data_IF_228390042195
#
_entry.id   IF_228390042195
#
_cell.length_a   1.000
_cell.length_b   1.000
_cell.length_c   1.000
_cell.angle_alpha   90.00
_cell.angle_beta   90.00
_cell.angle_gamma   90.00
#
_symmetry.space_group_name_H-M   'P 1'
#
loop_
_entity.id
_entity.type
_entity.pdbx_description
1 polymer ?
#
# COMPACT_ATOMS: atom_id res chain seq x y z
N UNK A 1 -37.00 -42.54 -34.21
CA UNK A 1 -37.61 -41.50 -34.12
C UNK A 1 -36.32 -40.87 -33.37
N UNK A 2 -35.48 -40.17 -33.52
CA UNK A 2 -34.40 -39.69 -34.38
C UNK A 2 -34.14 -38.14 -33.54
N UNK A 3 -33.62 -37.56 -33.40
CA UNK A 3 -32.57 -35.90 -33.24
C UNK A 3 -32.97 -35.25 -32.41
N UNK A 4 -32.22 -34.34 -31.43
CA UNK A 4 -30.63 -34.22 -32.38
C UNK A 4 -30.14 -33.46 -31.11
N UNK A 5 -29.14 -34.02 -29.84
CA UNK A 5 -28.50 -33.28 -29.52
C UNK A 5 -27.13 -32.58 -30.10
N UNK A 6 -26.94 -31.22 -30.59
CA UNK A 6 -26.10 -30.61 -31.29
C UNK A 6 -24.57 -30.84 -30.39
N UNK A 7 -23.59 -31.54 -30.68
CA UNK A 7 -22.54 -31.79 -30.00
C UNK A 7 -21.47 -30.57 -31.04
N UNK A 8 -21.13 -30.10 -29.74
CA UNK A 8 -20.36 -28.81 -30.36
C UNK A 8 -19.17 -29.56 -29.97
N UNK A 9 -18.09 -30.23 -30.99
CA UNK A 9 -16.60 -30.66 -31.16
C UNK A 9 -15.95 -29.26 -30.99
N UNK A 10 -15.33 -29.07 -30.10
CA UNK A 10 -13.90 -27.64 -30.08
C UNK A 10 -13.35 -28.47 -30.03
N UNK A 11 -11.99 -28.99 -31.52
CA UNK A 11 -11.06 -29.86 -31.30
C UNK A 11 -10.45 -28.94 -31.46
N UNK A 12 -9.49 -28.91 -30.04
CA UNK A 12 -8.67 -28.16 -29.85
C UNK A 12 -7.18 -29.51 -29.83
N UNK A 13 -6.57 -29.66 -30.76
CA UNK A 13 -5.20 -29.96 -31.53
C UNK A 13 -3.63 -29.43 -30.72
N UNK A 14 -3.95 -29.59 -29.82
CA UNK A 14 -1.89 -29.65 -29.14
C UNK A 14 -1.07 -30.22 -29.41
N UNK A 15 -0.34 -29.66 -29.86
CA UNK A 15 0.78 -30.77 -30.48
C UNK A 15 1.89 -31.94 -29.32
N UNK A 16 1.42 -33.09 -29.34
CA UNK A 16 1.78 -34.30 -28.45
C UNK A 16 0.60 -34.32 -28.40
N UNK A 17 0.29 -35.94 -28.85
CA UNK A 17 -1.04 -36.69 -28.16
C UNK A 17 -1.01 -37.80 -27.35
N UNK A 18 -1.89 -37.42 -26.38
CA UNK A 18 -2.10 -38.62 -25.11
C UNK A 18 -3.62 -38.09 -25.00
N UNK A 19 -4.43 -39.05 -25.38
CA UNK A 19 -6.25 -39.42 -24.57
C UNK A 19 -5.72 -39.74 -23.55
N UNK A 20 -6.65 -39.52 -22.37
CA UNK A 20 -7.40 -40.70 -21.22
C UNK A 20 -8.36 -40.06 -20.57
N UNK A 21 -8.66 -41.31 -20.35
CA UNK A 21 -10.16 -42.33 -20.24
C UNK A 21 -10.80 -42.10 -18.86
N UNK A 22 -11.40 -41.23 -18.40
CA UNK A 22 -12.23 -40.76 -17.11
C UNK A 22 -13.08 -41.22 -16.65
N UNK A 23 -12.57 -42.54 -15.95
CA UNK A 23 -13.18 -42.97 -14.50
C UNK A 23 -13.50 -42.02 -13.56
N UNK A 24 -15.05 -42.35 -13.07
CA UNK A 24 -16.11 -41.33 -12.62
C UNK A 24 -15.44 -41.20 -11.08
N UNK A 25 -15.10 -40.20 -9.85
CA UNK A 25 -15.09 -39.78 -9.25
C UNK A 25 -16.22 -39.18 -8.69
N UNK A 26 -16.79 -39.20 -8.37
CA UNK A 26 -17.88 -38.82 -7.11
C UNK A 26 -17.12 -37.42 -6.32
N UNK A 27 -17.60 -36.05 -6.24
CA UNK A 27 -17.01 -35.23 -5.43
C UNK A 27 -18.38 -34.74 -4.65
N UNK A 28 -18.46 -34.85 -3.48
CA UNK A 28 -19.09 -33.84 -2.76
C UNK A 28 -18.48 -32.21 -2.29
N UNK A 29 -19.24 -31.17 -2.11
CA UNK A 29 -19.24 -30.44 -1.66
C UNK A 29 -17.67 -29.52 -1.61
N UNK A 30 -17.46 -28.43 -1.74
CA UNK A 30 -18.31 -27.53 -1.91
C UNK A 30 -17.32 -25.84 -2.40
N UNK A 31 -18.18 -24.51 -3.35
CA UNK A 31 -17.83 -23.21 -3.69
C UNK A 31 -16.39 -22.98 -4.19
N UNK A 32 -16.55 -22.87 -5.39
CA UNK A 32 -15.87 -21.76 -6.18
C UNK A 32 -15.93 -21.07 -6.64
N UNK A 33 -16.43 -19.94 -7.02
CA UNK A 33 -16.65 -19.01 -8.20
C UNK A 33 -15.31 -17.60 -8.14
N UNK A 34 -14.65 -18.02 -9.37
CA UNK A 34 -13.80 -17.05 -9.85
C UNK A 34 -14.80 -16.12 -10.50
N UNK A 35 -14.75 -14.62 -10.71
CA UNK A 35 -14.75 -14.10 -12.01
C UNK A 35 -13.27 -13.06 -11.91
N UNK A 36 -12.66 -13.10 -12.99
CA UNK A 36 -11.17 -12.45 -12.99
C UNK A 36 -11.88 -11.02 -13.46
N UNK A 37 -11.14 -9.66 -13.49
CA UNK A 37 -10.08 -9.59 -14.19
C UNK A 37 -9.37 -8.42 -13.74
N UNK A 38 -8.09 -8.06 -14.07
CA UNK A 38 -7.13 -6.95 -13.72
C UNK A 38 -6.26 -7.22 -11.87
N UNK A 39 -5.70 -8.74 -11.87
CA UNK A 39 -4.61 -8.66 -10.63
C UNK A 39 -3.40 -9.22 -11.35
N UNK A 40 -3.20 -8.67 -12.65
CA UNK A 40 -1.73 -8.79 -13.14
C UNK A 40 -0.58 -8.36 -12.92
N UNK A 41 -0.21 -8.18 -11.85
CA UNK A 41 1.36 -7.35 -11.38
C UNK A 41 1.31 -8.13 -9.71
N UNK A 42 2.47 -8.80 -9.31
CA UNK A 42 1.94 -9.16 -7.78
C UNK A 42 1.67 -10.75 -7.78
N UNK A 43 2.11 -11.48 -8.53
CA UNK A 43 1.71 -13.03 -8.26
C UNK A 43 3.54 -13.33 -8.71
N UNK A 44 4.84 -13.39 -7.66
CA UNK A 44 5.06 -14.91 -7.53
C UNK A 44 5.60 -15.14 -6.35
N UNK A 45 5.91 -16.36 -5.71
CA UNK A 45 5.56 -16.62 -4.41
C UNK A 45 7.20 -16.50 -3.88
N UNK A 46 7.17 -16.54 -2.76
CA UNK A 46 7.77 -16.15 -1.50
C UNK A 46 9.46 -15.72 -1.42
N UNK A 47 10.05 -15.17 -1.80
CA UNK A 47 11.45 -14.27 -1.37
C UNK A 47 11.01 -12.84 -0.92
N UNK A 48 10.24 -12.22 -1.77
CA UNK A 48 10.26 -10.57 -1.56
C UNK A 48 9.77 -10.03 -0.23
N UNK A 49 10.50 -9.24 0.55
CA UNK A 49 10.00 -8.32 1.14
C UNK A 49 8.99 -6.87 0.25
N UNK A 50 7.76 -6.75 1.36
CA UNK A 50 7.12 -5.59 0.62
C UNK A 50 7.78 -4.43 1.45
N UNK A 51 8.57 -3.65 0.89
CA UNK A 51 9.32 -2.70 1.93
C UNK A 51 8.35 -1.09 1.57
N UNK A 52 7.88 -0.26 2.56
CA UNK A 52 7.13 0.99 2.67
C UNK A 52 8.37 2.32 3.51
N UNK A 53 8.66 3.25 2.58
CA UNK A 53 9.55 4.26 2.88
C UNK A 53 8.64 5.85 3.37
N UNK A 54 8.15 5.96 4.38
CA UNK A 54 8.13 7.37 4.89
C UNK A 54 8.82 8.39 4.97
N UNK A 55 8.98 9.20 4.15
CA UNK A 55 9.70 10.25 4.26
C UNK A 55 8.73 11.27 4.56
N UNK A 56 8.86 12.50 5.68
CA UNK A 56 8.55 13.51 6.31
C UNK A 56 8.94 14.59 7.26
N UNK A 57 8.56 15.34 7.96
CA UNK A 57 9.49 16.11 8.86
C UNK A 57 8.73 15.40 10.33
N UNK A 58 9.82 15.82 11.15
CA UNK A 58 9.44 15.48 13.00
C UNK A 58 8.19 16.11 12.90
N UNK A 59 6.91 15.72 14.09
CA UNK A 59 5.72 16.26 14.17
C UNK A 59 5.06 15.90 13.13
N UNK A 60 5.01 15.42 12.01
CA UNK A 60 3.86 14.95 11.24
C UNK A 60 3.33 13.45 10.93
N UNK A 61 4.20 12.93 11.66
CA UNK A 61 3.71 11.18 12.60
C UNK A 61 3.87 10.23 11.58
N UNK A 62 4.88 10.51 10.55
CA UNK A 62 5.45 9.30 10.10
C UNK A 62 5.58 7.81 10.92
N UNK A 63 6.06 8.21 11.61
CA UNK A 63 6.53 6.73 13.07
C UNK A 63 5.14 6.07 13.23
N UNK A 64 4.22 6.65 13.29
CA UNK A 64 3.02 6.84 13.80
C UNK A 64 2.31 5.46 12.80
N UNK A 65 2.02 6.67 11.62
CA UNK A 65 1.96 5.90 9.95
C UNK A 65 2.18 3.89 9.83
N UNK A 66 3.66 4.20 10.29
CA UNK A 66 4.37 3.33 9.88
C UNK A 66 4.17 2.01 11.05
N UNK A 67 4.08 2.65 11.91
CA UNK A 67 3.24 1.43 13.14
C UNK A 67 1.78 0.98 13.05
N UNK A 68 0.84 1.95 12.48
CA UNK A 68 -0.32 1.43 12.17
C UNK A 68 -0.48 0.62 10.63
N UNK A 69 0.29 1.00 9.61
CA UNK A 69 0.59 0.30 8.98
C UNK A 69 1.07 -1.28 8.95
N UNK A 70 2.14 -1.89 9.67
CA UNK A 70 2.27 -2.88 9.93
C UNK A 70 1.70 -3.51 11.40
N UNK A 71 0.86 -2.83 11.74
CA UNK A 71 -0.18 -3.71 12.75
C UNK A 71 -1.31 -4.02 12.11
N UNK A 72 -2.02 -3.23 11.10
CA UNK A 72 -2.20 -3.96 9.66
C UNK A 72 -2.12 -4.86 9.47
N UNK A 73 -0.99 -5.02 8.84
CA UNK A 73 0.07 -5.85 8.10
C UNK A 73 -0.16 -7.43 9.06
N UNK A 74 -0.13 -7.08 9.97
CA UNK A 74 0.23 -8.24 11.27
C UNK A 74 -1.11 -8.75 11.38
N UNK A 75 -2.36 -7.92 11.78
CA UNK A 75 -3.32 -8.35 11.28
C UNK A 75 -4.34 -9.38 10.27
N UNK A 76 -3.44 -9.48 9.21
CA UNK A 76 -3.79 -9.53 8.14
C UNK A 76 -2.74 -11.53 7.83
N UNK A 77 -1.97 -11.84 8.80
CA UNK A 77 -1.08 -12.53 8.68
C UNK A 77 0.42 -12.58 8.18
N UNK A 78 0.98 -11.33 8.31
CA UNK A 78 1.93 -10.96 7.55
C UNK A 78 3.11 -10.66 8.65
N UNK A 79 4.23 -11.29 8.59
CA UNK A 79 5.22 -10.30 9.52
C UNK A 79 5.83 -9.13 8.91
N UNK A 80 5.47 -7.95 10.36
CA UNK A 80 5.65 -7.02 9.70
C UNK A 80 6.59 -6.12 10.42
N UNK A 81 7.36 -5.76 10.04
CA UNK A 81 8.25 -4.14 10.83
C UNK A 81 7.77 -3.28 10.65
N UNK A 82 8.22 -2.07 12.03
CA UNK A 82 8.40 -0.68 11.47
C UNK A 82 9.15 -0.30 12.15
N UNK A 83 9.91 0.30 11.26
CA UNK A 83 11.29 0.72 11.59
C UNK A 83 11.34 2.63 11.71
N UNK A 84 11.61 3.26 13.45
CA UNK A 84 12.14 4.49 12.78
C UNK A 84 13.75 4.49 12.53
N UNK A 85 13.45 5.61 11.78
CA UNK A 85 14.94 6.38 11.67
C UNK A 85 15.19 7.35 11.52
N UNK A 86 15.70 8.32 13.00
CA UNK A 86 16.27 9.68 13.01
C UNK A 86 17.20 9.69 12.94
N UNK A 87 17.64 10.78 12.07
CA UNK A 87 19.21 10.76 11.86
C UNK A 87 19.84 11.69 12.92
N UNK A 88 20.72 12.71 13.03
CA UNK A 88 21.08 13.61 13.98
C UNK A 88 20.21 14.77 13.87
N UNK A 89 19.18 14.79 14.40
CA UNK A 89 17.70 15.42 13.41
C UNK A 89 17.61 16.72 14.37
N UNK A 90 17.41 17.84 14.25
CA UNK A 90 16.74 18.96 15.13
C UNK A 90 15.46 19.19 14.60
N UNK A 91 14.27 19.81 14.93
CA UNK A 91 13.68 20.26 14.50
C UNK A 91 13.33 20.16 13.14
N UNK A 92 12.68 20.11 12.19
CA UNK A 92 11.91 20.06 10.94
C UNK A 92 12.94 19.78 9.97
N UNK A 93 14.06 18.80 10.32
CA UNK A 93 14.67 17.95 9.41
C UNK A 93 13.80 16.89 9.06
N UNK A 94 14.54 16.51 7.95
CA UNK A 94 13.89 15.01 6.74
C UNK A 94 13.61 13.97 7.96
N UNK A 95 12.56 13.15 8.22
CA UNK A 95 12.23 12.24 9.28
C UNK A 95 12.21 11.03 8.03
N UNK A 96 12.80 9.57 8.64
CA UNK A 96 12.32 8.36 7.79
C UNK A 96 11.90 7.40 8.56
N UNK A 97 11.01 6.69 8.65
CA UNK A 97 10.10 5.55 9.10
C UNK A 97 9.87 4.39 7.96
N UNK A 98 10.17 2.98 7.87
CA UNK A 98 10.42 1.92 7.25
C UNK A 98 9.07 1.13 7.87
N UNK A 99 8.42 0.37 6.74
CA UNK A 99 7.81 -0.78 7.01
C UNK A 99 8.58 -1.72 5.80
N UNK A 100 8.29 -3.11 6.35
CA UNK A 100 8.53 -4.45 5.93
C UNK A 100 8.12 -5.48 5.99
N UNK A 101 6.95 -5.85 5.23
CA UNK A 101 6.30 -7.19 5.10
C UNK A 101 6.82 -8.51 4.47
N UNK A 102 6.26 -9.62 5.05
CA UNK A 102 6.94 -10.81 4.72
C UNK A 102 5.47 -11.82 4.74
N UNK A 103 5.07 -12.66 4.15
CA UNK A 103 4.41 -13.76 4.26
C UNK A 103 5.23 -15.05 5.25
N UNK A 104 6.80 -14.28 5.65
CA UNK A 104 7.68 -15.54 6.28
C UNK A 104 8.57 -14.75 7.19
N UNK A 105 9.20 -14.75 8.39
CA UNK A 105 9.67 -14.17 9.61
C UNK A 105 10.52 -13.72 8.79
N UNK A 106 10.86 -12.30 9.10
CA UNK A 106 11.82 -11.13 8.52
C UNK A 106 12.73 -11.04 9.71
N UNK A 107 13.81 -11.56 9.09
CA UNK A 107 15.46 -11.40 10.09
C UNK A 107 15.94 -10.18 9.92
N UNK A 108 16.10 -9.10 8.95
CA UNK A 108 16.77 -8.00 8.66
C UNK A 108 15.88 -7.47 9.45
N UNK A 109 16.60 -6.44 10.19
CA UNK A 109 16.07 -4.89 10.99
C UNK A 109 16.62 -3.81 10.40
N UNK A 110 17.79 -3.97 9.62
CA UNK A 110 18.23 -3.15 9.02
C UNK A 110 17.50 -2.04 7.90
N UNK A 111 17.84 -0.89 8.13
CA UNK A 111 16.97 0.45 7.07
C UNK A 111 16.86 -0.37 5.50
N UNK A 112 15.57 0.05 5.41
CA UNK A 112 15.38 -0.04 3.95
C UNK A 112 15.57 1.11 3.51
N UNK A 113 16.24 0.69 2.09
CA UNK A 113 17.02 1.86 1.06
C UNK A 113 16.05 2.66 0.09
N UNK A 114 15.29 1.43 -0.51
CA UNK A 114 14.35 1.68 -1.49
C UNK A 114 13.54 0.70 -1.47
N UNK A 115 12.23 1.81 -1.07
CA UNK A 115 10.81 0.50 -1.51
C UNK A 115 9.96 0.40 -2.49
N UNK A 116 9.12 -0.37 -2.14
CA UNK A 116 8.33 -0.41 -2.93
C UNK A 116 7.32 0.52 -3.37
N UNK A 117 7.06 1.15 -2.22
CA UNK A 117 6.19 2.51 -2.11
C UNK A 117 7.09 3.37 -0.94
N UNK A 118 7.18 5.05 -1.62
CA UNK A 118 7.74 6.06 -1.40
C UNK A 118 6.49 6.96 -0.80
N UNK A 119 6.43 6.94 -0.14
CA UNK A 119 5.42 7.86 1.33
C UNK A 119 5.68 9.27 1.29
N UNK A 120 5.32 10.70 0.46
CA UNK A 120 6.13 11.73 1.31
C UNK A 120 5.31 12.65 1.99
N UNK A 121 5.20 12.87 3.03
CA UNK A 121 4.31 13.56 3.61
C UNK A 121 4.51 15.24 3.72
N UNK A 122 5.64 15.01 3.33
CA UNK A 122 5.65 16.84 3.09
C UNK A 122 7.10 16.82 1.55
N UNK A 123 6.25 17.67 0.91
CA UNK A 123 6.45 17.24 -0.52
C UNK A 123 7.82 18.88 -0.64
N UNK A 124 8.15 19.53 0.11
CA UNK A 124 9.22 20.17 0.20
C UNK A 124 10.47 19.48 0.07
N UNK A 125 10.46 18.77 0.62
CA UNK A 125 11.78 17.46 1.25
C UNK A 125 12.68 17.16 -0.69
N UNK A 126 11.25 17.22 -1.46
CA UNK A 126 12.21 16.96 -3.16
C UNK A 126 13.56 18.21 -3.37
N UNK A 127 13.30 19.56 -2.62
CA UNK A 127 14.69 20.51 -2.56
C UNK A 127 15.43 20.29 -1.23
N UNK A 128 15.26 19.30 -0.87
CA UNK A 128 16.30 18.83 0.25
C UNK A 128 17.09 17.99 0.09
N UNK A 129 16.72 17.08 -0.47
CA UNK A 129 17.41 15.54 -0.81
C UNK A 129 16.76 14.97 -2.36
N UNK A 130 18.10 13.97 -2.72
CA UNK A 130 17.39 13.01 -3.62
C UNK A 130 16.55 12.08 -3.13
N UNK A 131 15.09 12.23 -3.76
CA UNK A 131 14.13 11.15 -3.68
C UNK A 131 13.99 10.02 -4.32
N UNK A 132 15.10 9.56 -5.65
CA UNK A 132 14.69 9.15 -6.62
C UNK A 132 15.05 7.68 -6.54
N UNK A 133 16.34 7.43 -5.43
CA UNK A 133 16.85 6.71 -4.59
C UNK A 133 16.09 5.93 -3.87
N UNK A 134 14.47 6.54 -3.20
CA UNK A 134 14.47 5.94 -2.12
C UNK A 134 13.20 4.96 -2.61
N UNK A 135 13.24 4.47 -4.12
CA UNK A 135 12.13 4.03 -4.51
C UNK A 135 12.79 2.94 -5.62
N UNK A 136 12.12 1.72 -5.38
CA UNK A 136 12.73 0.77 -6.05
C UNK A 136 12.34 0.90 -7.88
N UNK A 137 12.98 0.32 -8.65
CA UNK A 137 12.60 0.40 -10.13
C UNK A 137 11.45 -0.55 -10.10
N UNK A 138 10.09 -0.04 -10.59
CA UNK A 138 8.82 -0.52 -10.41
C UNK A 138 8.19 -0.36 -9.01
N UNK A 139 8.53 0.65 -8.12
CA UNK A 139 7.62 0.95 -7.03
C UNK A 139 7.06 2.00 -7.34
N UNK A 140 6.34 2.65 -6.53
CA UNK A 140 5.21 3.55 -6.41
C UNK A 140 5.48 4.85 -5.61
N UNK A 141 5.35 5.97 -6.18
CA UNK A 141 5.17 7.51 -5.23
C UNK A 141 3.52 7.41 -4.87
N UNK A 142 3.38 7.96 -3.50
CA UNK A 142 2.63 8.42 -2.84
C UNK A 142 3.01 9.59 -1.65
N UNK A 143 2.42 11.04 -2.78
CA UNK A 143 2.98 12.45 -2.14
C UNK A 143 1.21 13.44 -1.40
N UNK A 144 1.89 13.19 -0.01
CA UNK A 144 1.09 14.38 0.00
C UNK A 144 1.24 15.94 -0.63
N UNK A 145 0.56 16.13 -1.54
CA UNK A 145 -0.05 17.05 -2.61
C UNK A 145 -1.72 17.56 -3.27
N UNK A 146 -1.55 18.20 -3.97
CA UNK A 146 -3.01 18.37 -4.51
C UNK A 146 -2.47 18.09 -6.40
N UNK A 147 -1.18 18.35 -6.39
CA UNK A 147 -0.93 18.03 -7.64
C UNK A 147 1.05 17.25 -7.74
N UNK A 148 0.96 17.36 -8.92
CA UNK A 148 2.76 16.76 -8.70
C UNK A 148 3.63 17.78 -8.96
N UNK A 149 3.78 18.18 -7.80
CA UNK A 149 5.51 19.23 -7.64
C UNK A 149 6.62 19.17 -8.49
N UNK A 150 6.99 19.81 -8.97
CA UNK A 150 8.22 19.73 -10.02
C UNK A 150 9.52 19.30 -9.11
N UNK A 151 9.91 18.59 -9.63
CA UNK A 151 11.14 17.27 -9.55
C UNK A 151 10.69 16.05 -9.03
N UNK A 152 9.45 15.89 -8.64
CA UNK A 152 8.95 14.50 -8.76
C UNK A 152 8.58 13.75 -9.70
N UNK A 153 9.06 14.56 -10.76
CA UNK A 153 8.72 13.87 -12.35
C UNK A 153 9.33 12.42 -12.31
N UNK A 154 9.00 11.33 -12.86
CA UNK A 154 9.69 10.04 -12.93
C UNK A 154 9.80 9.67 -12.07
N UNK A 155 9.97 9.84 -10.64
CA UNK A 155 9.93 9.24 -9.57
C UNK A 155 8.86 7.89 -9.34
N UNK A 156 9.61 7.07 -9.24
CA UNK A 156 8.27 5.59 -9.42
C UNK A 156 7.71 5.53 -10.60
N UNK A 157 7.40 4.06 -10.89
CA UNK A 157 6.62 4.12 -11.96
C UNK A 157 5.50 4.70 -12.36
N UNK A 158 4.44 4.63 -10.81
CA UNK A 158 3.68 5.12 -11.06
C UNK A 158 3.21 6.57 -9.90
N UNK A 159 2.78 7.59 -9.70
CA UNK A 159 2.36 8.98 -8.78
C UNK A 159 0.93 8.80 -8.57
N UNK A 160 1.17 9.10 -7.35
CA UNK A 160 -0.40 9.46 -6.64
C UNK A 160 -0.37 10.15 -5.97
N UNK A 161 -1.48 11.09 -5.78
CA UNK A 161 -1.37 12.49 -4.93
C UNK A 161 -2.58 12.02 -3.63
N UNK A 162 -2.60 12.94 -3.13
CA UNK A 162 -3.61 13.25 -1.59
C UNK A 162 -3.36 14.45 -1.05
N UNK A 163 -3.93 15.04 -1.10
CA UNK A 163 -4.19 16.08 -0.08
C UNK A 163 -4.15 16.28 1.09
N UNK A 164 -3.35 15.42 1.98
CA UNK A 164 -3.31 14.95 3.27
C UNK A 164 -3.59 16.43 3.99
N UNK A 165 -3.05 17.47 3.65
CA UNK A 165 -3.29 19.07 4.31
C UNK A 165 -4.29 19.30 4.89
N UNK A 166 -4.99 19.50 3.28
CA UNK A 166 -6.53 19.72 3.50
C UNK A 166 -7.47 18.78 4.34
N UNK A 167 -7.44 17.61 4.18
CA UNK A 167 -7.85 16.49 4.75
C UNK A 167 -7.95 16.74 6.41
N UNK A 168 -6.00 17.12 7.17
CA UNK A 168 -6.41 17.46 8.00
C UNK A 168 -6.90 18.70 8.63
N UNK A 169 -6.93 20.22 7.82
CA UNK A 169 -7.11 21.07 7.98
C UNK A 169 -9.00 20.97 8.14
N UNK A 170 -9.36 20.47 7.03
CA UNK A 170 -11.15 20.15 7.40
C UNK A 170 -11.75 19.09 8.74
N UNK A 171 -10.77 18.21 8.97
CA UNK A 171 -10.81 17.71 10.25
C UNK A 171 -10.73 18.33 11.69
N UNK A 172 -10.08 19.51 11.52
CA UNK A 172 -9.08 20.47 12.92
C UNK A 172 -8.20 19.02 13.32
N UNK A 173 -7.28 18.54 12.61
CA UNK A 173 -6.33 17.28 13.23
C UNK A 173 -5.80 17.78 13.00
N UNK A 174 -5.14 18.66 14.37
CA UNK A 174 -3.90 19.04 14.51
C UNK A 174 -3.13 19.04 16.29
N UNK A 175 -1.89 18.99 16.29
CA UNK A 175 -1.37 18.81 17.46
C UNK A 175 -0.33 20.24 17.75
N UNK A 176 -0.61 20.72 18.79
CA UNK A 176 0.21 22.16 18.92
C UNK A 176 -0.02 22.89 17.37
N UNK A 177 -0.91 23.01 16.54
CA UNK A 177 -1.02 23.35 15.97
C UNK A 177 -0.29 23.28 14.22
N UNK A 178 0.28 22.12 14.80
CA UNK A 178 0.52 21.59 13.61
C UNK A 178 -0.10 20.40 12.78
N UNK A 179 -0.67 20.60 11.59
CA UNK A 179 -2.03 19.56 10.68
C UNK A 179 -0.90 17.76 10.95
N UNK A 180 -2.21 17.14 11.09
CA UNK A 180 -1.31 15.58 11.67
C UNK A 180 -1.81 15.10 9.86
N UNK A 181 -0.82 15.01 9.41
CA UNK A 181 -1.03 14.85 7.60
C UNK A 181 -0.76 13.12 7.67
N UNK A 182 -0.18 12.41 8.66
CA UNK A 182 -0.40 10.69 8.77
C UNK A 182 -1.43 9.92 8.52
N UNK A 183 -2.37 10.64 9.15
CA UNK A 183 -3.28 9.50 8.85
C UNK A 183 -3.86 9.35 7.57
N UNK A 184 -4.48 10.69 6.75
CA UNK A 184 -4.96 10.52 5.47
C UNK A 184 -3.81 9.71 4.48
N UNK A 185 -2.56 9.91 4.88
CA UNK A 185 -1.12 9.55 4.34
C UNK A 185 -1.47 7.89 4.39
N UNK A 186 -2.15 7.14 5.58
CA UNK A 186 -2.22 5.75 5.80
C UNK A 186 -3.31 5.21 4.82
N UNK A 187 -4.49 5.73 4.96
CA UNK A 187 -5.89 5.17 4.05
C UNK A 187 -5.43 5.66 2.23
N UNK A 188 -4.38 6.51 1.55
CA UNK A 188 -3.81 6.80 0.64
C UNK A 188 -2.80 5.54 0.71
N UNK A 189 -1.67 5.72 1.20
CA UNK A 189 -0.91 4.37 0.88
C UNK A 189 -1.08 3.05 0.92
N UNK A 190 -2.15 2.50 1.70
CA UNK A 190 -2.93 1.61 2.28
C UNK A 190 -3.48 1.09 1.07
N UNK A 191 -4.65 2.01 0.65
CA UNK A 191 -5.23 1.77 -0.98
C UNK A 191 -4.21 1.34 -2.24
N UNK A 192 -3.01 2.36 -2.30
CA UNK A 192 -2.08 2.47 -3.78
C UNK A 192 -1.68 0.89 -3.13
N UNK A 193 -1.18 0.80 -2.42
CA UNK A 193 -0.56 -0.81 -1.77
C UNK A 193 -1.16 -1.99 -2.12
N UNK A 194 -2.36 -2.18 -2.34
CA UNK A 194 -3.34 -2.89 -2.87
C UNK A 194 -3.03 -4.50 -1.96
N UNK A 195 -2.72 -4.24 -0.83
CA UNK A 195 -2.54 -5.21 0.19
C UNK A 195 -3.96 -5.28 1.22
N UNK A 196 -4.24 -4.10 1.35
CA UNK A 196 -5.03 -4.00 2.55
C UNK A 196 -6.73 -3.14 1.90
N UNK A 197 -7.71 -4.01 3.10
CA UNK A 197 -8.68 -3.07 2.89
C UNK A 197 -8.58 -1.91 3.75
N UNK A 198 -9.92 -1.10 3.76
CA UNK A 198 -10.02 0.27 4.31
C UNK A 198 -10.34 -0.42 5.78
N UNK A 199 -11.19 -1.16 5.99
CA UNK A 199 -10.92 -2.02 7.32
C UNK A 199 -10.16 -2.35 8.00
N UNK A 200 -9.24 -2.63 7.33
CA UNK A 200 -7.65 -3.15 8.08
C UNK A 200 -7.23 -1.99 9.14
N UNK A 201 -7.33 -1.05 8.29
CA UNK A 201 -6.45 0.18 8.18
C UNK A 201 -7.29 0.97 9.43
N UNK A 202 -8.96 1.00 9.56
CA UNK A 202 -9.26 1.52 10.47
C UNK A 202 -9.55 0.96 11.86
N UNK A 203 -9.04 -0.24 11.83
CA UNK A 203 -9.27 -1.14 13.09
C UNK A 203 -7.84 -1.26 13.75
N UNK A 204 -6.35 -1.11 12.97
CA UNK A 204 -5.37 -0.61 13.17
C UNK A 204 -5.45 0.33 13.90
N UNK A 205 -5.61 1.53 13.38
CA UNK A 205 -5.64 3.40 14.07
C UNK A 205 -6.46 2.90 15.08
N UNK A 206 -7.76 2.50 15.73
CA UNK A 206 -8.13 2.14 16.72
C UNK A 206 -7.60 1.64 17.79
N UNK A 207 -6.46 0.63 17.12
CA UNK A 207 -6.03 0.19 18.26
C UNK A 207 -4.60 0.81 18.81
N UNK A 208 -4.08 1.84 17.98
CA UNK A 208 -3.09 2.42 18.33
C UNK A 208 -3.38 3.49 18.78
N UNK A 209 -4.45 4.44 18.37
CA UNK A 209 -4.73 6.13 18.52
C UNK A 209 -6.16 5.80 19.75
N UNK A 210 -5.82 6.72 20.60
CA UNK A 210 -6.98 6.96 21.25
C UNK A 210 -7.60 8.70 21.60
N UNK A 211 -6.54 9.36 21.28
CA UNK A 211 -6.86 11.26 21.17
C UNK A 211 -7.17 10.94 20.14
N UNK A 212 -8.27 12.27 19.57
CA UNK A 212 -8.78 12.83 18.77
C UNK A 212 -9.02 11.65 17.63
N UNK A 213 -9.84 10.05 18.30
CA UNK A 213 -9.91 8.80 17.63
C UNK A 213 -10.47 8.94 16.21
N UNK A 214 -11.91 9.40 16.36
CA UNK A 214 -13.09 9.56 15.06
C UNK A 214 -12.73 10.82 14.34
N UNK A 215 -12.04 11.93 14.21
CA UNK A 215 -10.87 12.74 13.18
C UNK A 215 -9.93 11.71 12.73
N UNK A 216 -9.12 10.78 13.65
CA UNK A 216 -7.91 10.25 13.10
C UNK A 216 -8.60 9.03 11.51
N UNK A 217 -9.60 8.14 12.37
CA UNK A 217 -10.26 7.23 11.80
C UNK A 217 -11.05 8.25 10.03
N UNK A 218 -11.65 9.06 10.02
CA UNK A 218 -12.46 9.68 9.13
C UNK A 218 -11.18 10.14 8.02
N UNK A 219 -9.78 10.74 8.81
CA UNK A 219 -8.49 11.33 8.06
C UNK A 219 -8.33 10.23 7.15
N UNK A 220 -7.94 8.64 8.17
CA UNK A 220 -7.70 7.23 6.89
C UNK A 220 -8.77 7.16 5.87
N UNK A 221 -9.83 7.23 6.38
CA UNK A 221 -10.94 7.22 5.24
C UNK A 221 -11.10 8.25 4.22
N UNK A 222 -11.16 9.25 4.44
CA UNK A 222 -10.63 10.43 3.49
C UNK A 222 -9.62 10.66 2.24
N UNK A 223 -8.11 10.12 2.87
CA UNK A 223 -7.22 9.70 2.67
C UNK A 223 -7.33 8.36 1.31
N UNK A 224 -7.90 7.50 2.21
CA UNK A 224 -8.49 6.25 0.77
C UNK A 224 -9.23 6.21 0.05
N UNK A 225 -10.23 7.08 0.19
CA UNK A 225 -11.51 7.95 -0.69
C UNK A 225 -10.65 8.74 -1.76
N UNK A 226 -9.82 9.58 -1.31
CA UNK A 226 -9.25 10.82 -2.12
C UNK A 226 -7.94 10.93 -3.12
N UNK A 227 -7.05 9.75 -2.18
CA UNK A 227 -5.95 9.11 -3.87
C UNK A 227 -6.83 8.87 -4.77
N UNK A 228 -6.01 9.44 -5.69
CA UNK A 228 -5.30 9.57 -6.68
C UNK A 228 -4.81 9.44 -7.74
N UNK A 229 -4.28 9.45 -9.33
CA UNK A 229 -3.04 9.81 -10.05
C UNK A 229 -2.89 11.27 -10.01
N UNK A 230 -1.69 11.40 -9.84
CA UNK A 230 -1.39 12.73 -9.61
C UNK A 230 -1.66 13.38 -11.34
N UNK A 231 -2.94 14.62 -11.19
CA UNK A 231 -3.17 15.23 -12.27
C UNK A 231 -1.56 16.37 -12.67
N UNK A 232 -1.52 16.05 -13.95
CA UNK A 232 -0.63 17.38 -14.56
C UNK A 232 -0.90 18.43 -14.38
#
# INVERSE_FOLDING_TARGET
>A
MSSSSRRMICCARGPGGSTVILGRIVIKTEAKVYINVCASLIRNVMTETFDVVWLGRGGQGGVTAALIFAQAAVARGYYALAIPFFGAERRGAPVFAYNRLSKTTIYSRARVRAGDVLAVLDPSLIGVMDVRGLVKPGGVLVVNSRRLEPGFGGVGREQFCVDALAIAEELNLKVAGIPLVNMPMVGAVGKVSGFFELQDLLDATRAQIKVMLESNLRAVEEGWKRVGKCGC
#
